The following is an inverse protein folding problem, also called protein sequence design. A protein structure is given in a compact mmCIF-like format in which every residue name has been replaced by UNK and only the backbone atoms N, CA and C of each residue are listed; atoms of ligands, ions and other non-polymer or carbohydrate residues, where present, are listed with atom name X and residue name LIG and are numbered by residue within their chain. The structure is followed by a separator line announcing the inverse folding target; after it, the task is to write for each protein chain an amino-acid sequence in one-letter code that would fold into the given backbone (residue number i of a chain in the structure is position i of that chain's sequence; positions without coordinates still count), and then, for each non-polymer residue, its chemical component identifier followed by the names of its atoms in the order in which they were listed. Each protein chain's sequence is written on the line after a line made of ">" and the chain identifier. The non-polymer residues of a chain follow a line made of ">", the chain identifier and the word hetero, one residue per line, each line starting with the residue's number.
data_IF_647383076206
#
_entry.id   IF_647383076206
#
_cell.length_a   1.000
_cell.length_b   1.000
_cell.length_c   1.000
_cell.angle_alpha   90.00
_cell.angle_beta   90.00
_cell.angle_gamma   90.00
#
_symmetry.space_group_name_H-M   'P 1'
#
loop_
_entity.id
_entity.type
_entity.pdbx_description
1 polymer ?
#
# COMPACT_ATOMS: atom_id res chain seq x y z
N UNK A 1 -5.57 19.21 11.56
CA UNK A 1 -6.31 17.95 11.58
C UNK A 1 -5.33 16.70 10.84
N UNK A 2 -5.31 15.96 11.53
CA UNK A 2 -4.43 14.68 10.22
C UNK A 2 -5.76 14.33 9.17
N UNK A 3 -5.45 14.50 8.18
CA UNK A 3 -6.16 13.91 6.92
C UNK A 3 -5.74 12.11 7.21
N UNK A 4 -6.86 11.43 7.05
CA UNK A 4 -7.30 10.05 7.64
C UNK A 4 -6.40 9.34 6.80
N UNK A 5 -6.37 9.54 5.40
CA UNK A 5 -6.01 9.40 3.99
C UNK A 5 -4.31 9.28 4.35
N UNK A 6 -3.83 10.76 4.71
CA UNK A 6 -2.24 10.76 4.96
C UNK A 6 -2.54 10.04 6.12
N UNK A 7 -3.05 10.21 6.82
CA UNK A 7 -2.53 8.85 8.22
C UNK A 7 -2.68 7.44 7.48
N UNK A 8 -3.71 6.93 7.15
CA UNK A 8 -3.45 5.70 6.57
C UNK A 8 -2.42 5.19 5.49
N UNK A 9 -1.62 6.14 4.32
CA UNK A 9 -0.84 5.76 3.87
C UNK A 9 0.99 5.95 4.56
N UNK A 10 0.66 6.97 5.85
CA UNK A 10 1.59 6.69 6.60
C UNK A 10 2.14 5.43 7.51
N UNK A 11 1.00 4.81 8.10
CA UNK A 11 1.15 3.63 8.24
C UNK A 11 1.27 2.35 7.06
N UNK A 12 0.77 2.73 6.18
CA UNK A 12 1.33 1.81 5.29
C UNK A 12 2.87 1.67 4.81
N UNK A 13 3.43 2.86 4.91
CA UNK A 13 5.16 3.30 4.51
C UNK A 13 5.75 2.52 6.13
N UNK A 14 5.07 2.72 6.83
CA UNK A 14 5.35 2.40 8.65
C UNK A 14 5.65 0.78 8.46
N UNK A 15 4.71 0.46 7.87
CA UNK A 15 4.76 -1.54 8.10
C UNK A 15 5.71 -1.64 7.27
N UNK A 16 5.87 -1.23 5.93
CA UNK A 16 6.94 -1.67 4.92
C UNK A 16 8.49 -1.39 5.61
N UNK A 17 8.92 -0.34 6.31
CA UNK A 17 9.68 -0.09 6.71
C UNK A 17 10.56 -1.02 8.16
N UNK A 18 9.28 -1.38 8.79
CA UNK A 18 9.49 -1.92 10.12
C UNK A 18 9.68 -3.98 9.71
N UNK A 19 8.51 -3.84 8.21
CA UNK A 19 9.33 -4.94 7.79
C UNK A 19 10.60 -5.35 6.70
N UNK A 20 11.52 -4.19 6.63
CA UNK A 20 12.18 -3.97 6.18
C UNK A 20 12.19 -4.15 4.47
N UNK A 21 10.99 -3.53 3.74
CA UNK A 21 10.80 -3.63 2.18
C UNK A 21 11.03 -1.65 2.21
N UNK A 22 10.65 -1.38 0.46
CA UNK A 22 10.94 -0.69 0.14
C UNK A 22 9.98 0.35 0.22
N UNK A 23 9.67 1.48 0.23
CA UNK A 23 8.43 2.52 0.09
C UNK A 23 7.98 1.94 -1.78
N UNK A 24 8.71 1.69 -2.98
CA UNK A 24 8.38 1.31 -3.65
C UNK A 24 7.52 0.06 -3.74
N UNK A 25 8.00 -0.22 -3.25
CA UNK A 25 7.40 -2.12 -2.74
C UNK A 25 5.80 -1.95 -1.66
N UNK A 26 5.93 -1.10 -1.14
CA UNK A 26 4.62 -0.60 -0.48
C UNK A 26 3.73 -0.17 -1.57
N UNK A 27 4.14 0.45 -2.39
CA UNK A 27 3.40 1.30 -3.34
C UNK A 27 2.38 -0.19 -4.26
N UNK A 28 3.87 -1.20 -4.82
CA UNK A 28 3.22 -2.23 -5.41
C UNK A 28 2.49 -2.78 -4.63
N UNK A 29 2.84 -3.19 -3.68
CA UNK A 29 1.41 -4.20 -2.76
C UNK A 29 0.30 -3.52 -2.73
N UNK A 30 0.43 -2.04 -2.37
CA UNK A 30 -1.11 -1.30 -2.56
C UNK A 30 -1.51 -1.24 -3.81
N UNK A 31 -1.10 -0.90 -5.05
CA UNK A 31 -2.08 -1.35 -6.01
C UNK A 31 -2.28 -2.47 -6.41
N UNK A 32 -1.65 -3.57 -6.10
CA UNK A 32 -1.89 -4.96 -6.09
C UNK A 32 -2.93 -5.48 -5.29
N UNK A 33 -3.14 -4.92 -3.90
CA UNK A 33 -4.73 -5.35 -3.31
C UNK A 33 -5.61 -4.03 -3.76
N UNK A 34 -5.15 -3.24 -4.32
CA UNK A 34 -6.47 -2.22 -4.51
C UNK A 34 -7.11 -2.52 -6.27
N UNK A 35 -6.47 -3.37 -7.08
CA UNK A 35 -6.93 -4.43 -8.12
C UNK A 35 -7.80 -5.41 -7.42
N UNK A 36 -7.36 -6.24 -6.40
CA UNK A 36 -8.12 -7.10 -6.19
C UNK A 36 -9.51 -6.68 -5.41
N UNK A 37 -9.49 -5.71 -4.58
CA UNK A 37 -10.67 -5.50 -4.33
C UNK A 37 -11.41 -4.33 -5.46
N UNK A 38 -11.60 -4.42 -6.73
CA UNK A 38 -11.61 -4.09 -7.50
C UNK A 38 -12.18 -5.14 -8.44
N UNK A 39 -12.30 -6.29 -7.92
CA UNK A 39 -12.41 -7.66 -8.77
C UNK A 39 -11.19 -8.11 -10.22
N UNK A 40 -10.09 -7.25 -9.92
CA UNK A 40 -8.98 -7.33 -11.14
C UNK A 40 -8.12 -8.10 -10.41
N UNK A 41 -7.66 -8.49 -11.83
CA UNK A 41 -6.05 -9.97 -11.61
C UNK A 41 -5.25 -8.86 -10.98
N UNK A 42 -4.14 -9.24 -10.35
CA UNK A 42 -2.89 -8.70 -10.35
C UNK A 42 -1.79 -9.75 -10.56
N UNK A 43 -1.15 -8.69 -11.12
CA UNK A 43 0.78 -9.68 -11.11
C UNK A 43 1.65 -9.19 -10.33
N UNK A 44 1.52 -8.74 -9.40
CA UNK A 44 2.18 -8.95 -7.90
C UNK A 44 2.47 -10.10 -7.33
N UNK A 45 3.16 -11.20 -7.65
CA UNK A 45 3.06 -12.69 -6.25
C UNK A 45 3.34 -11.76 -5.26
N UNK A 46 2.21 -12.36 -4.71
CA UNK A 46 2.07 -12.69 -2.91
C UNK A 46 2.71 -14.04 -2.86
N UNK A 47 3.62 -14.34 -3.48
CA UNK A 47 3.77 -16.04 -2.32
C UNK A 47 5.00 -16.26 -1.78
N UNK A 48 4.71 -17.45 -1.29
CA UNK A 48 5.67 -17.82 -0.21
C UNK A 48 7.10 -18.10 0.02
N UNK A 49 7.62 -18.23 -1.16
CA UNK A 49 9.25 -18.36 -1.34
C UNK A 49 10.08 -17.43 -0.23
N UNK A 50 9.69 -17.12 1.24
CA UNK A 50 10.79 -16.91 1.63
C UNK A 50 11.43 -15.20 1.85
N UNK A 51 11.30 -14.45 2.42
CA UNK A 51 10.67 -14.08 4.23
C UNK A 51 9.49 -13.87 3.72
N UNK A 52 8.34 -13.35 4.51
CA UNK A 52 6.87 -12.91 4.03
C UNK A 52 6.49 -11.54 4.16
N UNK A 53 7.77 -10.61 4.24
CA UNK A 53 7.29 -9.09 4.24
C UNK A 53 6.49 -9.13 3.11
N UNK A 54 6.06 -9.09 1.50
CA UNK A 54 4.61 -9.33 1.21
C UNK A 54 3.73 -9.19 1.45
N UNK A 55 3.30 -10.42 2.03
CA UNK A 55 2.02 -11.13 2.11
C UNK A 55 1.68 -9.79 4.03
N UNK A 56 2.74 -9.99 5.01
CA UNK A 56 2.44 -9.44 5.77
C UNK A 56 1.85 -7.37 5.58
N UNK A 57 2.85 -7.35 4.48
CA UNK A 57 2.61 -6.06 4.18
C UNK A 57 1.20 -5.37 3.02
N UNK A 58 0.76 -6.65 2.46
CA UNK A 58 -0.76 -7.19 1.82
C UNK A 58 -1.38 -7.01 2.85
N UNK A 59 -1.28 -7.71 4.10
CA UNK A 59 -2.40 -7.87 5.05
C UNK A 59 -2.93 -6.76 5.79
N UNK A 60 -1.89 -6.16 5.86
CA UNK A 60 -1.89 -4.44 6.65
C UNK A 60 -2.57 -3.78 5.30
N UNK A 61 -2.23 -3.89 4.10
CA UNK A 61 -2.98 -2.44 2.93
C UNK A 61 -4.13 -3.25 2.97
N UNK A 62 -4.49 -4.64 2.82
CA UNK A 62 -5.83 -4.90 3.02
C UNK A 62 -6.79 -4.55 3.78
N UNK A 63 -6.57 -4.23 5.46
CA UNK A 63 -7.03 -4.07 6.44
C UNK A 63 -7.35 -1.63 6.39
N UNK A 64 -6.54 -1.49 5.38
CA UNK A 64 -6.73 0.15 5.37
C UNK A 64 -7.38 -0.13 4.07
N UNK A 65 -7.66 -0.77 3.25
CA UNK A 65 -8.32 -0.34 1.93
C UNK A 65 -9.64 -0.98 2.36
N UNK A 66 -10.10 -1.57 3.21
CA UNK A 66 -11.46 -2.54 3.21
C UNK A 66 -11.61 -1.49 4.67
N UNK A 67 -11.11 -0.69 5.03
CA UNK A 67 -11.91 0.41 6.08
C UNK A 67 -12.90 1.12 5.71
N UNK A 68 -14.40 0.61 6.24
CA UNK A 68 -15.64 1.36 5.55
C UNK A 68 -15.46 2.78 5.86
N UNK A 69 -14.41 3.44 6.48
CA UNK A 69 -14.42 4.79 6.75
C UNK A 69 -13.29 5.43 5.70
N UNK A 70 -12.52 4.50 5.00
CA UNK A 70 -11.70 5.24 4.28
C UNK A 70 -12.12 4.68 2.93
N UNK A 71 -11.61 5.98 1.66
CA UNK A 71 -12.20 5.86 0.18
C UNK A 71 -10.34 5.04 -0.32
N UNK A 72 -10.53 3.82 -0.85
CA UNK A 72 -9.57 2.91 -1.25
C UNK A 72 -9.07 4.04 -2.19
N UNK A 73 -9.28 4.26 -2.85
CA UNK A 73 -9.12 5.30 -4.01
C UNK A 73 -7.49 6.84 -3.57
N UNK A 74 -8.39 7.37 -2.57
CA UNK A 74 -7.89 8.26 -2.14
C UNK A 74 -6.79 8.22 -1.43
N UNK A 75 -6.85 6.99 -0.79
CA UNK A 75 -5.80 6.20 -0.02
C UNK A 75 -4.31 5.62 -0.97
N UNK A 76 -4.85 4.99 -1.81
CA UNK A 76 -4.43 4.60 -3.62
C UNK A 76 -3.42 6.30 -3.60
N UNK A 77 -4.12 7.29 -4.15
CA UNK A 77 -3.14 8.66 -4.72
C UNK A 77 -2.67 9.37 -3.44
N UNK A 78 -2.98 8.90 -2.34
CA UNK A 78 -1.93 9.21 -0.92
C UNK A 78 -0.44 8.69 -1.18
N UNK A 79 -0.49 7.06 -1.14
CA UNK A 79 0.20 6.26 -1.49
C UNK A 79 1.34 6.27 -2.39
N UNK A 80 0.88 6.72 -3.83
CA UNK A 80 1.60 7.13 -4.87
C UNK A 80 1.54 8.48 -5.27
N UNK A 81 0.97 9.25 -4.99
CA UNK A 81 1.45 10.77 -5.27
C UNK A 81 2.81 11.50 -4.40
N UNK A 82 3.53 10.64 -3.27
CA UNK A 82 4.64 11.16 -2.91
C UNK A 82 5.92 10.53 -3.82
N UNK A 83 5.31 9.33 -4.71
CA UNK A 83 6.36 9.17 -5.97
C UNK A 83 7.02 10.21 -6.90
N UNK A 84 5.68 11.16 -6.94
CA UNK A 84 5.91 11.83 -8.23
C UNK A 84 6.90 13.51 -7.86
N UNK A 85 6.92 13.73 -6.30
CA UNK A 85 7.59 14.54 -6.27
C UNK A 85 9.41 14.51 -6.03
N UNK A 86 9.89 13.40 -6.40
CA UNK A 86 11.00 12.66 -6.48
C UNK A 86 11.41 12.74 -8.19
N UNK A 87 10.96 12.74 -9.10
CA UNK A 87 11.21 12.44 -10.28
C UNK A 87 11.29 13.93 -11.45
N UNK A 88 11.07 15.35 -10.35
CA UNK A 88 10.95 16.97 -10.92
C UNK A 88 12.29 17.42 -10.02
N UNK A 89 13.25 16.83 -9.51
CA UNK A 89 14.58 17.42 -9.12
C UNK A 89 15.85 17.25 -10.29
#
# INVERSE_FOLDING_TARGET
>A
MNDPVRAAAERIFAAADALGTTRQEAVLVTRAVHAVKHGRPTDVALTDSGPHPRRKLAHVVGCVLWDPHLNADDVLAAVTGGTRQAAAA
#
